data_IF_854974716933
#
_entry.id   IF_854974716933
#
_cell.length_a   1.000
_cell.length_b   1.000
_cell.length_c   1.000
_cell.angle_alpha   90.00
_cell.angle_beta   90.00
_cell.angle_gamma   90.00
#
_symmetry.space_group_name_H-M   'P 1'
#
loop_
_entity.id
_entity.type
_entity.pdbx_description
1 polymer ?
#
# COMPACT_ATOMS: atom_id res chain seq x y z
N UNK A 1 4.59 -15.25 3.37
CA UNK A 1 3.67 -15.19 4.74
C UNK A 1 5.36 -14.66 5.25
N UNK A 2 5.23 -13.80 5.99
CA UNK A 2 6.22 -12.87 6.31
C UNK A 2 5.62 -11.50 7.85
N UNK A 3 4.51 -11.82 8.12
CA UNK A 3 3.86 -11.09 9.47
C UNK A 3 4.17 -12.85 10.61
N UNK A 4 4.72 -12.09 11.37
CA UNK A 4 4.85 -13.21 12.12
C UNK A 4 4.23 -13.14 13.79
N UNK A 5 4.06 -11.65 14.14
CA UNK A 5 2.99 -10.98 15.29
C UNK A 5 1.70 -11.48 15.02
N UNK A 6 0.87 -11.63 15.90
CA UNK A 6 -0.76 -11.34 15.76
C UNK A 6 -1.45 -10.25 16.26
N UNK A 7 -2.50 -9.61 15.73
CA UNK A 7 -3.22 -8.25 15.99
C UNK A 7 -3.07 -8.01 17.20
N UNK A 8 -3.41 -9.17 18.49
CA UNK A 8 -3.47 -9.12 19.45
C UNK A 8 -2.14 -8.63 20.32
N UNK A 9 -0.96 -9.29 20.19
CA UNK A 9 0.14 -8.58 20.36
C UNK A 9 0.48 -7.48 19.80
N UNK A 10 0.00 -6.73 18.64
CA UNK A 10 0.57 -5.60 18.21
C UNK A 10 0.19 -4.53 19.06
N UNK A 11 -1.40 -4.77 19.09
CA UNK A 11 -2.38 -3.73 19.63
C UNK A 11 -1.62 -3.82 21.11
N UNK A 12 -1.53 -4.74 22.08
CA UNK A 12 -1.15 -4.40 23.27
C UNK A 12 0.11 -4.08 23.10
N UNK A 13 0.88 -4.11 22.15
CA UNK A 13 2.29 -3.15 22.58
C UNK A 13 1.88 -1.53 22.25
N UNK A 14 0.82 -1.60 21.10
CA UNK A 14 0.50 -0.19 20.95
C UNK A 14 0.39 0.66 22.26
N UNK A 15 -1.04 0.10 23.19
CA UNK A 15 -1.47 0.22 24.40
C UNK A 15 -0.12 0.37 24.97
N UNK A 16 0.58 -0.68 25.48
CA UNK A 16 1.54 -0.11 26.31
C UNK A 16 2.65 1.25 26.22
N UNK A 17 2.62 1.31 24.50
CA UNK A 17 3.49 2.95 24.31
C UNK A 17 2.59 3.86 24.58
N UNK A 18 1.15 3.86 25.21
CA UNK A 18 0.35 4.97 24.74
C UNK A 18 0.07 5.51 23.49
N UNK A 19 -0.39 4.47 22.30
CA UNK A 19 -0.32 4.98 21.13
C UNK A 19 -2.19 4.86 20.90
N UNK A 20 -2.82 5.87 20.31
CA UNK A 20 -4.04 5.96 20.43
C UNK A 20 -4.57 5.46 19.06
N UNK A 21 -4.03 4.79 18.14
CA UNK A 21 -3.98 4.39 16.73
C UNK A 21 -2.95 3.32 16.53
N UNK A 22 -3.74 2.28 15.38
CA UNK A 22 -2.65 1.72 15.08
C UNK A 22 -3.50 1.21 13.65
N UNK A 23 -2.36 0.83 12.65
CA UNK A 23 -2.80 0.68 11.00
C UNK A 23 -2.60 -1.03 11.09
N UNK A 24 -3.49 -2.03 10.12
CA UNK A 24 -2.99 -2.74 9.56
C UNK A 24 -3.31 -2.81 7.92
N UNK A 25 -2.24 -3.20 7.90
CA UNK A 25 -1.49 -3.01 6.04
C UNK A 25 -1.15 -4.43 5.51
N UNK A 26 -1.67 -5.68 5.53
CA UNK A 26 -1.43 -6.72 5.33
C UNK A 26 -1.02 -7.21 4.12
N UNK A 27 -0.18 -7.40 2.95
CA UNK A 27 -0.16 -8.20 2.01
C UNK A 27 -0.82 -8.53 1.43
N UNK A 28 -1.34 -7.80 0.42
CA UNK A 28 -2.52 -8.19 -0.81
C UNK A 28 -3.85 -8.73 -0.42
N UNK A 29 -4.13 -8.39 0.84
CA UNK A 29 -5.05 -9.09 1.53
C UNK A 29 -5.67 -8.66 2.67
N UNK A 30 -7.15 -8.79 3.06
CA UNK A 30 -8.26 -7.64 4.32
C UNK A 30 -8.36 -8.84 5.25
N UNK A 31 -7.20 -10.33 5.07
CA UNK A 31 -8.02 -11.32 6.26
C UNK A 31 -7.34 -10.88 7.66
N UNK A 32 -7.03 -9.93 7.92
CA UNK A 32 -6.60 -9.88 9.33
C UNK A 32 -7.51 -8.37 9.83
N UNK A 33 -7.94 -7.42 8.89
CA UNK A 33 -9.38 -6.39 9.48
C UNK A 33 -10.22 -6.90 10.54
N UNK A 34 -11.03 -8.24 10.36
CA UNK A 34 -11.88 -8.32 11.61
C UNK A 34 -11.35 -8.45 12.83
N UNK A 35 -9.86 -9.30 12.60
CA UNK A 35 -9.72 -9.76 14.42
C UNK A 35 -8.89 -8.48 15.04
N UNK A 36 -8.16 -7.62 13.93
CA UNK A 36 -7.59 -6.16 13.93
C UNK A 36 -8.78 -5.29 15.07
N UNK A 37 -10.02 -4.83 14.17
CA UNK A 37 -11.13 -4.06 14.52
C UNK A 37 -11.42 -4.49 15.81
N UNK A 38 -11.39 -5.74 16.41
CA UNK A 38 -12.14 -6.02 17.27
C UNK A 38 -11.29 -6.01 18.70
N UNK A 39 -10.00 -6.62 18.24
CA UNK A 39 -8.93 -6.27 19.33
C UNK A 39 -8.67 -4.79 19.43
N UNK A 40 -8.71 -4.04 18.64
CA UNK A 40 -8.44 -2.44 18.77
C UNK A 40 -10.07 -1.98 19.85
N UNK A 41 -11.05 -2.51 19.43
CA UNK A 41 -12.19 -2.08 19.91
C UNK A 41 -12.31 -2.59 21.72
N UNK A 42 -11.75 -3.36 22.09
CA UNK A 42 -11.27 -4.17 23.33
C UNK A 42 -10.54 -3.87 23.83
N UNK A 43 -9.75 -3.13 23.73
CA UNK A 43 -8.11 -2.06 24.02
C UNK A 43 -8.63 -0.32 24.09
N UNK A 44 -9.58 -0.22 23.50
CA UNK A 44 -10.12 1.21 23.59
C UNK A 44 -8.97 2.00 22.76
N UNK A 45 -8.55 2.03 21.39
CA UNK A 45 -7.46 2.38 20.63
C UNK A 45 -8.55 2.14 18.89
N UNK A 46 -8.09 3.33 18.51
CA UNK A 46 -8.41 3.50 17.34
C UNK A 46 -7.99 2.46 15.84
N UNK A 47 -8.21 1.45 15.49
CA UNK A 47 -8.37 0.52 13.95
C UNK A 47 -8.29 1.42 12.54
N UNK A 48 -7.06 1.54 12.43
CA UNK A 48 -6.87 1.92 10.79
C UNK A 48 -6.70 0.55 9.94
N UNK A 49 -8.16 0.98 8.97
CA UNK A 49 -8.01 -0.76 8.65
C UNK A 49 -7.07 -0.44 6.91
N UNK A 50 -6.43 -0.92 6.39
CA UNK A 50 -5.84 -0.53 5.38
C UNK A 50 -5.16 -1.61 4.21
N UNK A 51 -4.04 -1.91 3.41
CA UNK A 51 -3.64 -3.14 3.03
C UNK A 51 -1.80 -2.66 2.18
N UNK A 52 -1.28 -3.51 2.28
CA UNK A 52 -0.41 -3.04 1.53
C UNK A 52 -0.59 -3.54 -0.01
N UNK A 53 -0.85 -3.09 -0.88
CA UNK A 53 -1.35 -3.97 -2.11
C UNK A 53 -0.38 -4.24 -2.96
N UNK A 54 -0.45 -4.64 -3.82
CA UNK A 54 0.58 -5.00 -5.27
C UNK A 54 -0.15 -4.27 -6.40
N UNK A 55 0.60 -3.17 -7.10
CA UNK A 55 -0.01 -2.36 -7.90
C UNK A 55 1.13 -2.51 -9.50
N UNK A 56 0.28 -2.90 -10.55
CA UNK A 56 0.69 -2.93 -11.64
C UNK A 56 0.66 -1.71 -12.36
N UNK A 57 1.38 -1.65 -13.88
CA UNK A 57 0.63 -0.56 -15.02
C UNK A 57 -0.17 -1.38 -15.98
N UNK A 58 -0.50 -2.58 -16.07
CA UNK A 58 -1.33 -3.53 -16.40
C UNK A 58 -1.81 -4.67 -15.63
N UNK A 59 -2.97 -4.56 -14.96
CA UNK A 59 -3.15 -5.94 -14.21
C UNK A 59 -3.16 -7.50 -14.63
N UNK A 60 -3.67 -7.15 -16.00
CA UNK A 60 -3.32 -8.32 -17.28
C UNK A 60 -2.42 -8.56 -17.43
N UNK A 61 -1.36 -7.87 -17.59
CA UNK A 61 0.51 -8.30 -17.86
C UNK A 61 0.49 -9.40 -17.05
N UNK A 62 1.20 -10.46 -17.47
CA UNK A 62 1.24 -12.29 -17.10
C UNK A 62 2.56 -12.32 -17.83
N UNK A 63 3.56 -11.27 -18.23
CA UNK A 63 5.11 -11.05 -18.98
C UNK A 63 6.17 -11.98 -17.30
N UNK A 64 6.66 -12.53 -17.58
CA UNK A 64 7.75 -13.41 -16.63
C UNK A 64 9.04 -12.39 -16.28
N UNK A 65 9.97 -12.91 -15.47
CA UNK A 65 10.49 -11.87 -15.15
C UNK A 65 11.44 -11.85 -15.89
N UNK A 66 11.90 -13.09 -16.71
CA UNK A 66 12.38 -13.69 -17.69
C UNK A 66 12.53 -12.68 -18.83
N UNK A 67 11.26 -12.04 -19.32
CA UNK A 67 10.76 -11.52 -20.05
C UNK A 67 10.91 -9.89 -19.86
N UNK A 68 11.01 -9.15 -19.22
CA UNK A 68 11.15 -7.68 -18.50
C UNK A 68 13.05 -7.57 -18.65
N UNK A 69 12.56 -6.53 -19.34
CA UNK A 69 14.19 -5.69 -19.72
C UNK A 69 14.76 -4.27 -19.37
N UNK A 70 13.53 -3.43 -18.26
CA UNK A 70 13.71 -2.86 -18.21
C UNK A 70 13.70 -2.03 -16.34
N UNK A 71 15.00 -1.17 -15.78
CA UNK A 71 14.56 -1.88 -14.22
C UNK A 71 13.33 -1.70 -13.53
N UNK A 72 12.30 -0.55 -14.08
CA UNK A 72 11.31 0.13 -13.24
C UNK A 72 9.83 -1.28 -14.36
N UNK A 73 10.67 -2.19 -15.21
CA UNK A 73 9.84 -3.19 -15.76
C UNK A 73 9.52 -4.27 -15.26
N UNK A 74 8.92 -3.88 -13.92
CA UNK A 74 8.22 -5.15 -12.44
C UNK A 74 7.13 -5.67 -13.24
N UNK A 75 6.45 -6.88 -12.32
CA UNK A 75 5.56 -7.54 -12.32
C UNK A 75 4.04 -6.44 -11.39
N UNK A 76 5.10 -5.78 -10.25
CA UNK A 76 4.22 -5.13 -9.88
C UNK A 76 5.26 -4.41 -8.40
N UNK A 77 4.30 -2.87 -8.31
CA UNK A 77 4.99 -2.38 -6.84
C UNK A 77 4.14 -2.67 -5.43
N UNK A 78 5.14 -2.17 -4.56
CA UNK A 78 4.10 -2.22 -3.11
C UNK A 78 3.18 -0.83 -3.39
N UNK A 79 2.09 -0.50 -2.52
CA UNK A 79 0.96 0.46 -2.66
C UNK A 79 0.26 0.25 -1.39
N UNK A 80 0.75 1.05 -0.52
CA UNK A 80 -0.30 1.48 0.92
C UNK A 80 -1.81 2.34 0.89
N UNK A 81 -2.47 1.61 1.14
CA UNK A 81 -3.74 2.05 1.14
C UNK A 81 -4.47 1.79 2.30
N UNK A 82 -5.46 2.74 3.03
CA UNK A 82 -6.17 3.05 4.41
C UNK A 82 -7.37 3.89 4.15
N UNK A 83 -8.34 3.16 4.48
CA UNK A 83 -9.70 3.69 4.41
C UNK A 83 -9.71 4.51 5.39
N UNK A 84 -10.16 5.64 4.96
CA UNK A 84 -10.52 7.25 5.59
C UNK A 84 -11.67 6.86 6.14
N UNK A 85 -13.05 6.25 5.81
CA UNK A 85 -14.18 6.18 6.16
C UNK A 85 -14.54 4.87 5.96
N UNK A 86 -16.16 4.89 5.48
CA UNK A 86 -17.32 3.46 5.09
C UNK A 86 -16.61 3.38 3.49
N UNK A 87 -16.85 4.57 2.99
CA UNK A 87 -17.04 4.20 1.93
C UNK A 87 -15.88 3.99 1.37
N UNK A 88 -14.52 4.47 1.66
CA UNK A 88 -12.92 3.49 1.52
C UNK A 88 -12.93 2.35 1.72
N UNK A 89 -13.37 1.97 3.09
CA UNK A 89 -13.44 0.26 3.64
C UNK A 89 -13.96 -0.97 2.39
N UNK A 90 -14.81 -0.29 1.90
CA UNK A 90 -15.83 -0.79 0.74
C UNK A 90 -15.24 -0.44 -0.87
N UNK A 91 -14.75 0.58 -0.60
CA UNK A 91 -13.66 0.86 -2.23
C UNK A 91 -12.10 -0.11 -1.93
N UNK A 92 -11.80 -0.14 -0.66
CA UNK A 92 -10.33 -1.19 -0.23
C UNK A 92 -11.00 -2.70 -0.55
N UNK A 93 -12.27 -2.85 -0.54
CA UNK A 93 -12.60 -4.74 -0.11
C UNK A 93 -13.02 -4.89 -2.19
N UNK A 94 -13.73 -3.50 -2.80
CA UNK A 94 -13.92 -3.56 -4.24
C UNK A 94 -12.15 -3.78 -4.84
N UNK A 95 -10.95 -3.08 -4.34
CA UNK A 95 -9.97 -3.10 -5.04
C UNK A 95 -9.17 -4.48 -4.67
N UNK A 96 -9.58 -5.25 -3.35
CA UNK A 96 -8.68 -6.00 -3.34
C UNK A 96 -9.58 -7.10 -3.53
N UNK A 97 -10.94 -7.31 -4.02
CA UNK A 97 -11.48 -8.52 -4.85
C UNK A 97 -11.20 -8.48 -6.11
N UNK A 98 -11.12 -7.26 -7.11
CA UNK A 98 -10.71 -6.91 -8.50
C UNK A 98 -8.69 -7.49 -8.74
N UNK A 99 -8.23 -7.25 -7.14
CA UNK A 99 -6.70 -7.86 -7.48
C UNK A 99 -6.76 -9.38 -7.56
N UNK A 100 -7.54 -10.26 -6.72
CA UNK A 100 -7.95 -11.29 -6.85
C UNK A 100 -8.61 -12.13 -8.06
N UNK A 101 -9.30 -11.22 -8.49
CA UNK A 101 -10.03 -11.82 -9.40
C UNK A 101 -10.07 -11.63 -10.95
N UNK A 102 -9.04 -10.24 -11.54
CA UNK A 102 -9.04 -10.04 -12.48
C UNK A 102 -7.31 -10.10 -12.17
N UNK A 103 -6.61 -10.06 -11.65
CA UNK A 103 -5.29 -9.25 -11.52
C UNK A 103 -4.01 -10.09 -10.64
N UNK A 104 -4.49 -11.49 -10.89
CA UNK A 104 -4.02 -12.07 -10.13
C UNK A 104 -3.17 -12.91 -11.12
N UNK A 105 -1.98 -13.15 -11.04
CA UNK A 105 -0.78 -14.13 -11.69
C UNK A 105 0.05 -14.33 -10.38
N UNK A 106 0.82 -14.27 -9.99
CA UNK A 106 1.57 -14.78 -8.72
C UNK A 106 1.51 -14.13 -7.22
N UNK A 107 0.97 -12.67 -7.53
CA UNK A 107 0.03 -11.85 -6.26
C UNK A 107 -1.15 -11.01 -6.43
N UNK A 108 -2.14 -10.90 -5.70
CA UNK A 108 -3.41 -10.34 -6.43
C UNK A 108 -2.87 -8.66 -6.83
N UNK A 109 -3.09 -8.21 -7.90
CA UNK A 109 -2.63 -6.86 -8.85
C UNK A 109 -3.57 -5.77 -9.12
N UNK A 110 -3.46 -4.60 -8.59
CA UNK A 110 -4.38 -3.66 -9.18
C UNK A 110 -4.00 -2.98 -10.31
N UNK A 111 -4.35 -2.14 -10.85
CA UNK A 111 -3.50 -1.37 -11.27
C UNK A 111 -4.49 0.39 -11.58
N UNK A 112 -3.75 1.65 -11.96
CA UNK A 112 -3.65 2.96 -11.76
C UNK A 112 -5.31 2.95 -12.14
N UNK A 113 -5.71 2.03 -13.53
CA UNK A 113 -7.64 2.40 -13.58
C UNK A 113 -7.94 1.91 -12.42
N UNK A 114 -8.18 1.08 -12.04
CA UNK A 114 -9.14 0.32 -10.85
C UNK A 114 -9.21 1.59 -9.59
N UNK A 115 -7.57 1.73 -9.03
CA UNK A 115 -7.23 2.69 -8.13
C UNK A 115 -7.86 3.63 -8.39
N UNK A 116 -7.77 4.63 -9.77
CA UNK A 116 -8.39 5.72 -10.13
C UNK A 116 -10.29 5.66 -9.36
N UNK A 117 -10.83 4.57 -10.42
CA UNK A 117 -11.97 4.54 -10.08
C UNK A 117 -12.56 4.19 -8.92
N UNK A 118 -11.68 4.03 -8.17
CA UNK A 118 -12.21 3.29 -6.75
C UNK A 118 -11.86 4.25 -5.63
N UNK A 119 -11.29 5.32 -6.05
CA UNK A 119 -10.38 5.99 -4.98
C UNK A 119 -10.91 7.04 -3.87
N UNK A 120 -12.70 6.85 -4.16
CA UNK A 120 -13.16 8.11 -3.11
C UNK A 120 -12.96 7.47 -1.23
N UNK A 121 -12.39 8.26 -0.31
CA UNK A 121 -12.13 8.01 0.58
C UNK A 121 -10.64 6.52 0.96
N UNK A 122 -9.91 6.58 0.17
CA UNK A 122 -8.81 6.44 -0.02
C UNK A 122 -7.68 6.92 0.65
N UNK A 123 -7.00 6.85 1.59
CA UNK A 123 -5.20 7.33 1.96
C UNK A 123 -4.56 6.53 0.99
N UNK A 124 -3.84 7.05 0.07
CA UNK A 124 -2.27 6.36 -0.67
C UNK A 124 -0.76 7.36 0.30
N UNK A 125 -0.02 6.45 0.81
CA UNK A 125 1.18 6.24 0.82
C UNK A 125 2.24 5.81 -0.38
N UNK A 126 2.91 6.43 -0.60
CA UNK A 126 3.65 5.94 -1.66
C UNK A 126 4.73 4.47 -1.37
N UNK A 127 4.05 3.73 -0.12
CA UNK A 127 4.73 2.43 0.45
C UNK A 127 6.48 2.52 0.90
N UNK A 128 6.66 1.12 0.54
CA UNK A 128 8.51 0.62 1.13
C UNK A 128 9.10 0.92 -0.22
N UNK A 129 10.10 0.78 0.21
CA UNK A 129 11.21 0.04 -0.95
C UNK A 129 10.87 -0.33 -2.54
N UNK A 130 9.65 -1.05 -1.96
CA UNK A 130 9.64 -1.90 -3.63
C UNK A 130 8.25 -0.92 -4.28
N UNK A 131 7.97 0.00 -3.56
CA UNK A 131 6.65 1.04 -3.62
C UNK A 131 7.58 1.32 -5.16
N UNK A 132 6.78 2.18 -6.59
CA UNK A 132 7.20 2.98 -7.26
C UNK A 132 8.12 3.70 -7.19
N UNK A 133 7.72 4.95 -6.42
CA UNK A 133 8.70 5.64 -6.34
C UNK A 133 9.92 5.97 -6.15
N UNK A 134 10.31 4.96 -4.89
CA UNK A 134 11.31 4.29 -4.35
C UNK A 134 12.34 3.73 -5.09
N UNK A 135 11.58 2.51 -5.63
CA UNK A 135 12.09 1.81 -7.28
C UNK A 135 12.95 2.71 -7.94
N UNK A 136 12.02 3.50 -8.48
CA UNK A 136 12.36 5.25 -9.39
C UNK A 136 13.71 5.60 -9.02
N UNK A 137 13.44 6.21 -8.15
CA UNK A 137 14.77 6.99 -7.16
C UNK A 137 15.83 5.93 -7.42
N UNK A 138 16.26 4.48 -6.55
CA UNK A 138 16.91 3.61 -6.29
C UNK A 138 17.55 3.50 -7.40
N UNK A 139 16.82 3.63 -9.32
CA UNK A 139 17.77 3.26 -10.33
C UNK A 139 17.83 4.23 -11.03
N UNK A 140 17.85 5.88 -10.60
CA UNK A 140 17.98 6.79 -10.79
C UNK A 140 17.42 7.61 -12.01
N UNK A 141 15.70 7.16 -12.16
CA UNK A 141 14.68 7.35 -13.07
C UNK A 141 13.54 8.57 -12.28
N UNK A 142 14.24 9.84 -12.15
CA UNK A 142 13.97 10.53 -11.04
C UNK A 142 12.58 11.00 -11.71
N UNK A 143 12.33 11.45 -13.17
CA UNK A 143 11.64 11.34 -14.43
C UNK A 143 10.24 11.17 -14.12
N UNK A 144 10.55 9.56 -13.99
CA UNK A 144 9.42 8.60 -13.93
C UNK A 144 8.53 8.92 -12.19
N UNK A 145 9.88 9.16 -11.17
CA UNK A 145 9.03 8.95 -9.44
C UNK A 145 8.47 10.10 -9.64
N UNK A 146 8.66 11.56 -10.38
CA UNK A 146 8.53 12.71 -10.33
C UNK A 146 6.73 12.77 -11.27
N UNK A 147 6.63 11.95 -12.25
CA UNK A 147 5.48 11.73 -12.85
C UNK A 147 4.46 10.73 -11.98
N UNK A 148 5.03 9.92 -11.45
CA UNK A 148 4.01 9.05 -10.27
C UNK A 148 3.64 10.09 -9.06
N UNK A 149 4.87 11.04 -8.86
CA UNK A 149 4.13 11.64 -7.64
C UNK A 149 2.85 12.62 -7.85
N UNK A 150 3.18 13.14 -9.20
CA UNK A 150 2.36 14.41 -9.87
C UNK A 150 0.98 13.70 -9.97
N UNK A 151 1.13 12.24 -10.50
CA UNK A 151 0.04 11.49 -10.53
C UNK A 151 -0.70 11.26 -9.11
N UNK A 152 -0.36 11.07 -8.72
CA UNK A 152 -1.07 10.78 -6.89
C UNK A 152 -1.43 12.14 -6.25
N UNK A 153 -0.51 12.82 -6.44
CA UNK A 153 -1.05 14.13 -5.89
C UNK A 153 -1.90 14.73 -6.97
N UNK A 154 -2.53 14.31 -8.44
CA UNK A 154 -3.63 15.14 -8.85
C UNK A 154 -5.09 13.86 -8.78
N UNK A 155 -4.48 12.66 -8.22
CA UNK A 155 -6.04 12.05 -7.75
C UNK A 155 -6.20 11.80 -6.72
N UNK A 156 -5.19 12.19 -5.81
CA UNK A 156 -5.64 11.74 -4.27
C UNK A 156 -5.47 13.16 -3.37
N UNK A 157 -4.90 14.33 -4.06
CA UNK A 157 -4.50 15.15 -3.52
C UNK A 157 -4.32 15.69 -2.19
N UNK A 158 -4.60 16.04 -0.76
CA UNK A 158 -4.40 15.80 0.71
C UNK A 158 -4.18 14.12 1.03
N UNK A 159 -4.80 13.71 0.48
CA UNK A 159 -5.20 11.93 0.65
C UNK A 159 -3.92 11.08 0.54
N UNK A 160 -3.01 12.15 -0.79
CA UNK A 160 -1.60 11.76 -0.70
C UNK A 160 -0.37 11.87 0.08
N UNK A 161 0.09 10.72 0.63
CA UNK A 161 1.42 11.13 1.83
C UNK A 161 2.55 10.22 0.49
N UNK A 162 4.18 11.17 1.31
CA UNK A 162 4.91 10.18 0.74
C UNK A 162 5.41 9.74 2.39
N UNK A 163 5.89 8.24 2.12
CA UNK A 163 6.46 7.80 3.13
C UNK A 163 7.77 7.46 3.14
N UNK A 164 8.24 7.90 4.64
CA UNK A 164 9.63 7.92 5.15
C UNK A 164 9.51 7.01 6.02
N UNK A 165 11.00 5.97 5.88
CA UNK A 165 11.03 4.48 6.28
C UNK A 165 12.58 5.10 7.19
N UNK A 166 13.33 5.22 8.70
CA UNK A 166 14.24 5.41 9.17
C UNK A 166 14.96 4.08 8.31
N UNK A 167 14.81 2.27 8.24
CA UNK A 167 15.92 1.87 7.56
C UNK A 167 16.48 1.63 6.36
N UNK A 168 15.58 2.70 5.69
CA UNK A 168 15.68 3.20 4.12
C UNK A 168 17.36 4.03 4.12
N UNK A 169 18.28 3.53 2.94
CA UNK A 169 19.24 4.23 3.04
C UNK A 169 19.00 5.97 3.41
N UNK A 170 20.14 6.51 3.52
CA UNK A 170 19.87 8.14 3.47
C UNK A 170 19.45 8.99 2.62
N UNK A 171 20.14 8.52 1.10
CA UNK A 171 20.02 8.77 0.07
C UNK A 171 18.68 8.91 -0.35
N UNK A 172 17.85 7.59 -0.47
CA UNK A 172 16.01 7.45 -0.38
C UNK A 172 15.33 8.50 0.22
N UNK A 173 15.68 8.65 1.47
CA UNK A 173 14.91 9.55 2.03
C UNK A 173 15.01 11.02 2.02
N UNK A 174 16.29 11.21 1.20
CA UNK A 174 16.71 12.66 1.31
C UNK A 174 15.85 13.15 -0.10
N UNK A 175 15.67 12.07 -0.87
CA UNK A 175 15.28 12.51 -2.51
C UNK A 175 13.25 12.32 -2.41
N UNK A 176 12.81 11.79 -1.36
CA UNK A 176 11.58 11.57 -0.88
C UNK A 176 11.27 13.14 -0.80
N UNK A 177 11.79 13.90 -0.24
CA UNK A 177 11.56 15.10 0.77
C UNK A 177 12.32 16.43 -0.12
#
# INVERSE_FOLDING_TARGET
MDGVATPQEYVKRAVELGMPAIAITDHGTLSGHREMYRTCKEAGIKPILGIEGYIAYDRFDKRDKSERTGPLDLNYFHIVLLAKNQQGLENLNKLNEIGWTEGFYKKPRIDFEVLQKYKEGIIVLSACMSGLIAKAIEVGEYAEAKKHIEWFKDNFGDDFYIEVMPHNKQEINESLV
#
